data_IF_903846671347
#
_entry.id   IF_903846671347
#
_cell.length_a   1.000
_cell.length_b   1.000
_cell.length_c   1.000
_cell.angle_alpha   90.00
_cell.angle_beta   90.00
_cell.angle_gamma   90.00
#
_symmetry.space_group_name_H-M   'P 1'
#
loop_
_entity.id
_entity.type
_entity.pdbx_description
1 polymer ?
#
# COMPACT_ATOMS: atom_id res chain seq x y z
N UNK A 1 2.82 -18.27 25.98
CA UNK A 1 2.78 -18.14 24.84
C UNK A 1 2.16 -19.00 23.97
N UNK A 2 0.77 -19.37 23.53
CA UNK A 2 0.49 -20.30 22.33
C UNK A 2 0.89 -19.86 20.90
N UNK A 3 1.96 -21.14 20.26
CA UNK A 3 2.26 -20.67 18.89
C UNK A 3 0.85 -20.76 17.63
N UNK A 4 0.81 -19.27 17.33
CA UNK A 4 0.21 -19.86 15.97
C UNK A 4 0.28 -20.32 14.84
N UNK A 5 -0.40 -21.31 14.54
CA UNK A 5 0.13 -21.97 13.26
C UNK A 5 -0.49 -21.38 12.09
N UNK A 6 0.17 -21.42 10.76
CA UNK A 6 -0.01 -20.77 9.62
C UNK A 6 -1.26 -21.43 9.11
N UNK A 7 -2.44 -21.13 8.47
CA UNK A 7 -3.40 -21.39 8.23
C UNK A 7 -3.73 -21.59 6.97
N UNK A 8 -3.13 -20.30 5.73
CA UNK A 8 -2.82 -20.25 4.53
C UNK A 8 -1.71 -19.71 4.02
N UNK A 9 -1.00 -19.48 2.86
CA UNK A 9 0.04 -19.12 1.99
C UNK A 9 -0.77 -18.02 0.70
N UNK A 10 -0.86 -17.34 1.11
CA UNK A 10 -1.26 -16.43 -0.38
C UNK A 10 -0.55 -15.38 -1.17
N UNK A 11 -0.17 -15.81 -2.57
CA UNK A 11 0.63 -14.89 -3.15
C UNK A 11 -0.16 -13.53 -3.67
N UNK A 12 0.65 -12.38 -3.34
CA UNK A 12 0.52 -11.23 -3.82
C UNK A 12 0.14 -11.24 -5.26
N UNK A 13 -1.01 -10.63 -5.72
CA UNK A 13 -1.50 -10.72 -7.12
C UNK A 13 -0.66 -9.27 -8.19
N UNK A 14 -0.60 -8.87 -8.97
CA UNK A 14 -0.26 -7.90 -9.71
C UNK A 14 -1.16 -7.08 -9.94
N UNK A 15 -1.33 -5.81 -9.61
CA UNK A 15 -2.51 -5.00 -9.91
C UNK A 15 -2.25 -3.54 -10.84
N UNK A 16 -2.91 -2.97 -11.05
CA UNK A 16 -2.90 -1.62 -11.47
C UNK A 16 -4.05 -0.97 -11.20
N UNK A 17 -3.46 0.32 -10.25
CA UNK A 17 -4.63 1.25 -9.54
C UNK A 17 -3.81 2.77 -9.79
N UNK A 18 -4.84 3.54 -9.40
CA UNK A 18 -4.93 5.42 -9.89
C UNK A 18 -4.60 5.18 -11.39
N UNK A 19 -3.32 6.21 -11.95
CA UNK A 19 -3.45 6.55 -12.97
C UNK A 19 -2.26 5.76 -13.73
N UNK A 20 -2.41 4.14 -13.93
CA UNK A 20 -1.61 3.01 -13.80
C UNK A 20 -0.46 2.77 -13.71
N UNK A 21 -0.34 2.90 -11.75
CA UNK A 21 0.28 2.64 -11.34
C UNK A 21 0.24 1.05 -10.73
N UNK A 22 1.60 0.30 -10.96
CA UNK A 22 1.74 -1.08 -10.80
C UNK A 22 2.10 -1.58 -9.72
N UNK A 23 1.30 -1.93 -8.67
CA UNK A 23 1.22 -2.28 -7.60
C UNK A 23 1.23 -4.28 -7.37
N UNK A 24 1.42 -4.64 -6.20
CA UNK A 24 0.63 -6.18 -5.50
C UNK A 24 0.08 -6.37 -4.73
N UNK A 25 -1.21 -6.60 -4.96
CA UNK A 25 -2.06 -6.90 -3.97
C UNK A 25 -2.09 -8.12 -2.80
N UNK A 26 -1.57 -8.30 -1.83
CA UNK A 26 -1.72 -9.54 -0.84
C UNK A 26 -3.52 -10.00 -0.83
N UNK A 27 -4.33 -9.09 -0.28
CA UNK A 27 -5.98 -9.28 -0.09
C UNK A 27 -6.47 -8.05 -0.27
N UNK A 28 -7.65 -8.04 -0.48
CA UNK A 28 -8.29 -6.90 -0.76
C UNK A 28 -9.59 -7.24 -1.65
N UNK A 29 -10.77 -6.18 -2.00
CA UNK A 29 -11.81 -6.56 -2.85
C UNK A 29 -12.33 -7.59 -2.39
N UNK A 30 -13.80 -7.76 -2.15
CA UNK A 30 -14.28 -8.93 -1.98
C UNK A 30 -14.41 -9.44 -0.62
N UNK A 31 -14.94 -10.78 -0.24
CA UNK A 31 -15.06 -11.18 1.46
C UNK A 31 -14.00 -10.89 2.23
N UNK A 32 -13.92 -9.86 3.02
CA UNK A 32 -12.63 -9.33 3.99
C UNK A 32 -12.86 -9.81 5.10
N UNK A 33 -13.89 -10.81 5.53
CA UNK A 33 -14.50 -11.73 6.96
C UNK A 33 -12.77 -12.61 7.34
N UNK A 34 -11.33 -12.93 6.80
CA UNK A 34 -10.64 -13.11 7.13
C UNK A 34 -9.51 -12.83 7.60
N UNK A 35 -9.70 -11.05 7.75
CA UNK A 35 -8.87 -10.50 8.07
C UNK A 35 -9.32 -8.95 7.99
N UNK A 36 -10.45 -9.05 8.64
CA UNK A 36 -11.54 -8.08 9.32
C UNK A 36 -10.52 -7.67 10.13
N UNK A 37 -10.16 -6.46 11.16
CA UNK A 37 -10.77 -4.90 10.41
C UNK A 37 -9.88 -4.73 8.94
N UNK A 38 -9.11 -5.27 8.75
CA UNK A 38 -8.21 -4.78 7.36
C UNK A 38 -9.24 -5.08 6.07
N UNK A 39 -9.20 -4.29 5.55
CA UNK A 39 -10.01 -4.52 4.33
C UNK A 39 -9.06 -4.61 2.85
N UNK A 40 -7.29 -4.34 2.74
CA UNK A 40 -6.66 -4.41 1.89
C UNK A 40 -5.42 -4.55 2.37
N UNK A 41 -4.46 -4.78 1.61
CA UNK A 41 -2.74 -4.48 1.58
C UNK A 41 -2.14 -4.66 0.65
N UNK A 42 -1.74 -3.28 -0.06
CA UNK A 42 -0.80 -3.37 -0.98
C UNK A 42 0.48 -2.98 -0.51
N UNK A 43 1.24 -3.83 -2.11
CA UNK A 43 2.73 -3.71 -1.81
C UNK A 43 3.62 -2.94 -3.26
N UNK A 44 3.98 -1.86 -2.75
CA UNK A 44 4.21 -1.26 -3.71
C UNK A 44 5.42 -0.85 -3.92
N UNK A 45 6.55 -1.91 -4.68
CA UNK A 45 7.76 -1.94 -5.44
C UNK A 45 7.90 -2.10 -6.56
N UNK A 46 8.91 -0.94 -7.11
CA UNK A 46 9.03 -0.39 -8.55
C UNK A 46 10.78 -0.07 -8.82
N UNK A 47 11.02 -0.52 -9.44
CA UNK A 47 12.35 -0.02 -9.89
C UNK A 47 11.86 0.67 -11.73
N UNK A 48 11.28 0.79 -12.27
CA UNK A 48 10.80 1.49 -13.52
C UNK A 48 9.89 2.41 -13.15
N UNK A 49 10.36 3.76 -13.73
CA UNK A 49 9.78 5.02 -13.00
C UNK A 49 8.11 5.15 -14.26
N UNK A 50 8.56 4.55 -14.82
CA UNK A 50 7.26 4.07 -15.77
C UNK A 50 5.90 3.91 -15.11
N UNK A 51 6.18 2.77 -14.35
CA UNK A 51 4.82 2.33 -13.62
C UNK A 51 4.67 2.40 -12.66
N UNK A 52 4.86 4.10 -12.29
CA UNK A 52 4.72 4.19 -10.88
C UNK A 52 4.30 6.16 -10.98
N UNK A 53 4.94 7.03 -12.39
CA UNK A 53 5.16 8.40 -11.96
C UNK A 53 3.76 9.04 -12.35
N UNK A 54 2.85 8.35 -12.88
CA UNK A 54 1.62 8.87 -12.90
C UNK A 54 0.75 8.77 -11.46
N UNK A 55 1.42 8.09 -10.50
CA UNK A 55 1.00 8.29 -9.05
C UNK A 55 -0.35 7.96 -9.17
N UNK A 56 -1.30 8.60 -7.63
CA UNK A 56 -2.67 8.42 -7.56
C UNK A 56 -3.31 9.77 -7.75
N UNK A 57 -4.04 10.00 -8.03
CA UNK A 57 -4.90 11.39 -8.47
C UNK A 57 -5.49 11.87 -7.39
N UNK A 58 -5.98 12.90 -6.93
CA UNK A 58 -6.94 12.65 -5.87
C UNK A 58 -8.22 12.14 -6.39
N UNK A 59 -8.41 11.14 -5.12
CA UNK A 59 -9.84 9.85 -4.95
C UNK A 59 -10.07 10.69 -3.43
N UNK A 60 -11.25 10.32 -3.16
CA UNK A 60 -11.91 10.55 -1.99
C UNK A 60 -11.86 9.38 -1.10
N UNK A 61 -11.95 9.12 0.12
CA UNK A 61 -12.04 7.95 1.42
C UNK A 61 -13.48 8.23 2.31
N UNK A 62 -13.95 7.39 2.28
CA UNK A 62 -14.87 7.47 3.72
C UNK A 62 -15.11 6.35 4.64
N UNK A 63 -15.22 6.26 6.08
CA UNK A 63 -15.18 5.19 6.44
C UNK A 63 -14.26 4.34 6.91
N UNK A 64 -13.52 5.05 6.64
CA UNK A 64 -11.68 3.63 6.09
C UNK A 64 -10.53 4.52 6.73
N UNK A 65 -9.39 4.37 7.68
CA UNK A 65 -8.07 4.73 7.44
C UNK A 65 -7.64 3.90 6.49
N UNK A 66 -6.26 5.16 6.31
CA UNK A 66 -5.15 4.51 4.94
C UNK A 66 -3.91 4.77 5.53
N UNK A 67 -3.49 3.79 6.12
CA UNK A 67 -2.15 3.07 7.07
C UNK A 67 -0.90 2.87 5.78
N UNK A 68 0.30 3.91 5.30
CA UNK A 68 1.45 4.09 4.66
C UNK A 68 2.35 3.48 5.10
N UNK A 69 3.25 2.57 4.77
CA UNK A 69 4.49 2.23 5.47
C UNK A 69 5.62 2.67 4.41
N UNK A 70 7.19 3.49 4.89
CA UNK A 70 8.04 3.25 3.95
C UNK A 70 9.19 2.78 4.79
N UNK A 71 9.48 1.23 3.71
CA UNK A 71 10.33 0.00 4.34
C UNK A 71 11.56 0.44 3.73
N UNK A 72 11.96 1.39 3.56
CA UNK A 72 13.39 1.89 3.40
C UNK A 72 14.30 3.35 2.76
N UNK A 73 14.76 3.80 2.86
CA UNK A 73 16.10 4.48 1.92
C UNK A 73 16.82 3.94 1.35
N UNK A 74 17.10 3.89 0.05
CA UNK A 74 18.91 4.12 0.06
C UNK A 74 19.37 5.38 0.46
N UNK A 75 20.62 5.21 0.79
CA UNK A 75 21.14 6.56 1.60
C UNK A 75 21.59 7.27 0.32
N UNK A 76 21.05 8.02 -0.78
CA UNK A 76 20.91 9.23 -0.98
C UNK A 76 19.99 10.03 -1.48
N UNK A 77 20.83 11.38 -1.23
CA UNK A 77 19.53 12.52 -1.39
C UNK A 77 18.65 13.52 -0.64
N UNK A 78 18.44 14.39 -0.39
CA UNK A 78 17.90 15.22 1.02
C UNK A 78 16.97 15.03 1.28
N UNK A 79 16.49 15.77 1.96
CA UNK A 79 15.84 15.44 2.89
C UNK A 79 14.49 16.77 2.28
N UNK A 80 13.19 16.21 1.90
CA UNK A 80 12.09 16.74 0.48
C UNK A 80 11.65 17.47 1.52
N UNK A 81 11.41 18.52 2.50
CA UNK A 81 10.79 19.16 3.45
C UNK A 81 9.23 19.47 2.24
N UNK A 82 8.61 18.69 2.38
CA UNK A 82 6.66 19.23 1.86
C UNK A 82 5.47 18.04 2.48
N UNK A 83 4.70 18.29 3.10
CA UNK A 83 3.76 17.34 3.80
C UNK A 83 2.69 16.94 2.47
N UNK A 84 3.24 17.30 0.96
CA UNK A 84 2.40 17.43 -0.13
C UNK A 84 2.29 15.70 -0.31
N UNK A 85 1.26 14.78 -0.14
CA UNK A 85 0.71 13.75 -0.76
C UNK A 85 1.86 12.31 -1.17
N UNK A 86 1.46 11.55 -0.77
CA UNK A 86 2.33 10.19 -0.92
C UNK A 86 2.08 9.93 -2.38
N UNK A 87 2.66 10.44 -3.48
CA UNK A 87 3.13 10.44 -4.76
C UNK A 87 4.03 11.14 -5.40
N UNK A 88 5.06 12.19 -4.44
CA UNK A 88 5.53 12.96 -5.50
C UNK A 88 7.58 12.55 -5.15
N UNK A 89 7.40 11.47 -4.43
CA UNK A 89 8.93 10.04 -4.40
C UNK A 89 8.87 8.90 -4.10
N UNK A 90 8.73 8.31 -5.18
CA UNK A 90 8.28 6.71 -5.10
C UNK A 90 9.21 5.60 -5.13
N UNK A 91 10.72 6.19 -5.08
CA UNK A 91 11.92 5.47 -5.46
C UNK A 91 12.37 4.38 -4.06
N UNK A 92 10.77 4.47 -3.43
CA UNK A 92 11.03 3.71 -2.16
C UNK A 92 10.09 2.46 -1.54
N UNK A 93 10.35 1.78 -1.50
CA UNK A 93 9.39 0.42 -1.29
C UNK A 93 8.03 0.71 -0.16
N UNK A 94 6.91 1.06 -0.43
CA UNK A 94 5.64 1.21 0.49
C UNK A 94 5.19 0.23 0.76
N UNK A 95 4.38 0.15 1.69
CA UNK A 95 3.01 -0.91 1.82
C UNK A 95 2.18 0.16 2.05
N UNK A 96 0.97 -0.23 1.76
CA UNK A 96 -0.86 0.45 2.06
C UNK A 96 -1.37 -0.21 2.52
N UNK A 97 -2.25 -0.03 4.01
CA UNK A 97 -2.99 -1.18 4.55
C UNK A 97 -4.23 -0.27 4.73
N UNK A 98 -5.74 -0.52 4.43
CA UNK A 98 -7.01 -0.14 4.55
C UNK A 98 -7.73 -0.56 5.87
N UNK A 99 -8.36 -0.42 6.52
CA UNK A 99 -8.43 -0.70 7.60
C UNK A 99 -9.92 -0.16 7.88
N UNK A 100 -11.45 -0.66 8.55
CA UNK A 100 -12.24 0.07 8.83
C UNK A 100 -11.93 1.00 10.20
N UNK A 101 -12.35 2.43 10.16
CA UNK A 101 -12.38 3.41 10.98
C UNK A 101 -12.83 2.56 12.93
N UNK A 102 -12.72 2.48 13.89
CA UNK A 102 -13.41 1.86 14.76
C UNK A 102 -14.25 3.30 15.39
N UNK A 103 -15.68 3.25 15.80
CA UNK A 103 -16.57 4.23 15.88
C UNK A 103 -16.00 4.68 17.21
#
# INVERSE_FOLDING_TARGET
MSIRPVKRLVKAKPTLEGAGVHLRRAFGFGNTSDFDPFLLLDDFRNDVPEDYLAGFPWYPHRGIETITYVLAQLPALSPVSSPRFIGHNPEWPIRTVKSRRSE
#
